data_IF_049460991124
#
_entry.id   IF_049460991124
#
_cell.length_a   1.000
_cell.length_b   1.000
_cell.length_c   1.000
_cell.angle_alpha   90.00
_cell.angle_beta   90.00
_cell.angle_gamma   90.00
#
_symmetry.space_group_name_H-M   'P 1'
#
loop_
_entity.id
_entity.type
_entity.pdbx_description
1 polymer ?
#
# COMPACT_ATOMS: atom_id res chain seq x y z
N UNK A 1 10.62 -14.24 2.70
CA UNK A 1 10.37 -14.34 1.56
C UNK A 1 9.03 -14.81 1.42
N UNK A 2 7.82 -13.56 1.14
CA UNK A 2 6.16 -13.91 0.61
C UNK A 2 6.55 -14.47 -0.60
N UNK A 3 5.97 -15.88 -0.84
CA UNK A 3 5.70 -17.08 -2.22
C UNK A 3 4.55 -15.80 -2.73
N UNK A 4 4.58 -16.18 -4.26
CA UNK A 4 3.50 -16.02 -5.25
C UNK A 4 2.18 -16.41 -4.83
N UNK A 5 2.32 -17.48 -4.60
CA UNK A 5 0.65 -18.25 -3.90
C UNK A 5 0.57 -17.74 -2.56
N UNK A 6 1.48 -17.42 -1.86
CA UNK A 6 0.59 -16.99 -0.59
C UNK A 6 0.01 -15.60 -0.55
N UNK A 7 0.75 -14.55 -1.57
CA UNK A 7 -0.15 -13.75 -1.73
C UNK A 7 -1.42 -13.62 -2.24
N UNK A 8 -1.25 -14.32 -3.70
CA UNK A 8 -2.31 -15.01 -4.19
C UNK A 8 -3.54 -15.71 -3.37
N UNK A 9 -3.17 -16.10 -2.22
CA UNK A 9 -4.01 -17.13 -1.53
C UNK A 9 -4.69 -15.62 -0.42
N UNK A 10 -4.05 -14.98 -0.03
CA UNK A 10 -4.15 -14.12 1.01
C UNK A 10 -5.21 -13.08 -0.11
N UNK A 11 -5.02 -12.36 -0.71
CA UNK A 11 -5.71 -11.65 -2.22
C UNK A 11 -7.38 -12.40 -2.20
N UNK A 12 -7.14 -13.74 -2.09
CA UNK A 12 -8.52 -14.06 -2.18
C UNK A 12 -9.44 -14.28 -1.58
N UNK A 13 -8.43 -14.38 0.01
CA UNK A 13 -9.51 -14.55 0.64
C UNK A 13 -9.69 -13.30 1.03
N UNK A 14 -8.72 -11.80 1.22
CA UNK A 14 -9.36 -10.58 1.64
C UNK A 14 -10.57 -10.02 0.74
N UNK A 15 -10.74 -10.91 -0.56
CA UNK A 15 -11.33 -10.27 -1.57
C UNK A 15 -12.83 -11.12 -1.99
N UNK A 16 -13.23 -11.91 -0.67
CA UNK A 16 -14.07 -12.96 -1.17
C UNK A 16 -15.33 -12.62 -1.38
N UNK A 17 -15.11 -11.39 -0.80
CA UNK A 17 -16.91 -10.41 -0.73
C UNK A 17 -17.02 -9.60 -2.49
N UNK A 18 -15.89 -9.75 -2.65
CA UNK A 18 -15.51 -8.78 -4.24
C UNK A 18 -15.13 -7.49 -3.79
N UNK A 19 -14.16 -7.27 -2.36
CA UNK A 19 -13.99 -5.45 -2.32
C UNK A 19 -13.15 -6.04 -1.01
N UNK A 20 -11.88 -4.90 -0.73
CA UNK A 20 -11.91 -5.08 0.38
C UNK A 20 -12.00 -4.31 1.48
N UNK A 21 -12.72 -4.74 2.70
CA UNK A 21 -13.37 -4.44 3.64
C UNK A 21 -13.12 -3.45 4.71
N UNK A 22 -11.76 -3.96 4.95
CA UNK A 22 -10.66 -3.20 5.83
C UNK A 22 -9.36 -3.76 6.13
N UNK A 23 -8.28 -2.93 6.62
CA UNK A 23 -7.50 -3.80 6.69
C UNK A 23 -6.96 -4.75 7.43
N UNK A 24 -6.05 -6.42 7.24
CA UNK A 24 -6.05 -7.13 7.50
C UNK A 24 -5.86 -6.63 9.44
N UNK A 25 -5.76 -7.43 10.15
CA UNK A 25 -5.51 -6.88 11.72
C UNK A 25 -4.20 -8.05 12.11
N UNK A 26 -3.78 -8.97 11.12
CA UNK A 26 -2.35 -9.57 10.98
C UNK A 26 -1.23 -8.88 10.53
N UNK A 27 -0.29 -8.41 11.51
CA UNK A 27 0.54 -7.24 10.84
C UNK A 27 1.68 -7.80 9.55
N UNK A 28 1.65 -9.14 9.32
CA UNK A 28 2.46 -9.52 7.73
C UNK A 28 1.41 -9.73 7.17
N UNK A 29 0.35 -9.88 7.05
CA UNK A 29 -0.96 -9.73 5.84
C UNK A 29 -1.52 -8.16 5.49
N UNK A 30 -0.97 -7.04 6.73
CA UNK A 30 -1.33 -5.68 6.86
C UNK A 30 0.04 -5.52 5.29
N UNK A 31 1.66 -6.17 5.78
CA UNK A 31 2.37 -5.83 5.12
C UNK A 31 2.67 -5.89 3.48
N UNK A 32 2.18 -7.10 3.50
CA UNK A 32 2.06 -8.19 2.03
C UNK A 32 0.80 -7.09 1.34
N UNK A 33 0.23 -6.41 1.65
CA UNK A 33 -1.12 -5.30 1.27
C UNK A 33 -0.68 -3.97 1.24
N UNK A 34 -0.13 -3.65 1.81
CA UNK A 34 1.20 -2.31 1.49
C UNK A 34 1.95 -2.29 0.80
N UNK A 35 3.05 -3.50 0.26
CA UNK A 35 3.37 -3.77 -0.42
C UNK A 35 2.99 -4.01 -1.82
N UNK A 36 1.60 -4.16 -2.31
CA UNK A 36 1.13 -4.56 -3.61
C UNK A 36 0.77 -3.26 -3.72
N UNK A 37 0.44 -2.47 -2.86
CA UNK A 37 -0.49 -0.94 -3.31
C UNK A 37 0.87 -0.33 -3.64
N UNK A 38 2.20 -0.48 -3.04
CA UNK A 38 3.44 0.37 -3.65
C UNK A 38 4.06 -0.38 -4.63
N UNK A 39 3.81 -1.58 -5.41
CA UNK A 39 4.45 -2.20 -6.40
C UNK A 39 3.90 -0.89 -7.65
N UNK A 40 2.72 -0.60 -7.67
CA UNK A 40 2.38 -0.01 -8.85
C UNK A 40 2.64 1.24 -8.69
N UNK A 41 3.72 1.73 -7.73
CA UNK A 41 4.18 3.63 -7.75
C UNK A 41 5.67 3.31 -8.49
N UNK A 42 6.13 4.27 -9.17
CA UNK A 42 7.80 4.38 -9.77
C UNK A 42 8.70 4.51 -8.53
N UNK A 43 9.22 3.88 -8.86
CA UNK A 43 10.54 4.15 -8.00
C UNK A 43 11.31 5.44 -8.41
N UNK A 44 12.34 5.74 -7.28
CA UNK A 44 13.21 6.92 -7.13
C UNK A 44 13.12 7.74 -7.62
N UNK A 45 11.51 8.48 -7.58
CA UNK A 45 11.21 10.17 -7.80
C UNK A 45 10.48 10.68 -6.42
N UNK A 46 10.49 11.76 -6.07
CA UNK A 46 10.08 11.99 -4.90
C UNK A 46 8.25 12.11 -5.56
N UNK A 47 7.16 12.38 -4.69
CA UNK A 47 6.17 12.62 -5.12
C UNK A 47 5.85 13.45 -4.69
N UNK A 48 4.48 14.61 -4.87
CA UNK A 48 3.92 15.31 -4.15
C UNK A 48 2.39 14.96 -3.35
N UNK A 49 2.08 15.48 -2.78
CA UNK A 49 0.87 14.56 -1.73
C UNK A 49 -0.33 14.14 -2.70
N UNK A 50 -0.61 15.37 -3.78
CA UNK A 50 -2.10 14.81 -4.71
C UNK A 50 -1.35 13.48 -5.57
N UNK A 51 -0.29 13.40 -5.69
CA UNK A 51 0.38 12.28 -6.70
C UNK A 51 0.08 10.89 -6.23
N UNK A 52 0.60 10.87 -4.44
CA UNK A 52 0.29 9.85 -3.93
C UNK A 52 -1.13 9.54 -3.49
N UNK A 53 -1.77 10.89 -3.44
CA UNK A 53 -3.54 10.46 -3.38
C UNK A 53 -4.41 9.78 -4.28
N UNK A 54 -3.74 10.19 -6.03
CA UNK A 54 -4.09 9.39 -6.80
C UNK A 54 -4.06 8.30 -7.02
N UNK A 55 -2.34 7.77 -6.93
CA UNK A 55 -1.72 6.74 -7.13
C UNK A 55 -2.38 5.53 -6.56
N UNK A 56 -2.91 5.93 -4.43
CA UNK A 56 -3.49 5.17 -3.95
C UNK A 56 -4.62 4.91 -4.19
N UNK A 57 -5.62 6.09 -4.44
CA UNK A 57 -6.84 5.95 -5.25
C UNK A 57 -7.47 4.71 -6.28
N UNK A 58 -6.33 5.02 -7.16
CA UNK A 58 -6.40 4.42 -8.46
C UNK A 58 -6.29 2.77 -8.06
N UNK A 59 -5.42 2.49 -7.53
CA UNK A 59 -4.75 0.74 -6.47
C UNK A 59 -5.75 0.81 -5.30
N UNK A 60 -7.11 1.33 -4.82
CA UNK A 60 -8.06 1.14 -3.99
C UNK A 60 -8.77 0.99 -4.58
N UNK A 61 -9.46 1.59 -5.88
CA UNK A 61 -10.57 0.93 -6.65
C UNK A 61 -10.17 0.24 -7.32
N UNK A 62 -9.29 -0.45 -7.94
CA UNK A 62 -9.02 -1.83 -8.31
C UNK A 62 -9.20 -2.70 -7.24
N UNK A 63 -9.01 -3.02 -6.35
CA UNK A 63 -9.46 -4.21 -5.48
C UNK A 63 -11.04 -3.41 -4.63
N UNK A 64 -11.55 -2.48 -5.47
CA UNK A 64 -13.29 -2.08 -4.69
C UNK A 64 -13.27 -1.61 -2.98
N UNK A 65 -11.94 -1.17 -2.60
CA UNK A 65 -12.17 -1.43 -1.26
C UNK A 65 -12.51 -0.39 -0.51
N UNK A 66 -13.11 -0.71 0.59
CA UNK A 66 -13.98 0.61 1.70
C UNK A 66 -13.26 1.38 2.27
N UNK A 67 -11.96 1.48 1.74
CA UNK A 67 -11.20 2.72 2.78
C UNK A 67 -10.74 3.43 1.99
N UNK A 68 -10.33 4.77 2.77
CA UNK A 68 -9.96 5.63 1.80
C UNK A 68 -8.46 6.12 1.79
N UNK A 69 -8.19 6.75 0.78
CA UNK A 69 -6.38 6.91 0.04
C UNK A 69 -5.83 7.52 1.78
N UNK A 70 -6.80 8.16 2.18
CA UNK A 70 -5.88 9.49 3.03
C UNK A 70 -5.40 7.84 4.19
N UNK A 71 -6.03 7.19 4.74
CA UNK A 71 -6.32 6.24 5.55
C UNK A 71 -4.98 5.22 5.25
N UNK A 72 -4.86 4.75 3.90
CA UNK A 72 -4.22 3.96 3.34
C UNK A 72 -2.44 4.75 3.09
N UNK A 73 -2.17 5.87 3.04
CA UNK A 73 -1.21 6.83 2.85
C UNK A 73 -0.51 6.82 4.13
N UNK A 74 -1.43 7.38 5.13
CA UNK A 74 -1.09 7.08 6.69
C UNK A 74 -0.18 5.75 7.04
N UNK A 75 -0.97 4.49 6.83
CA UNK A 75 -0.47 3.34 7.16
C UNK A 75 0.64 2.99 6.45
N UNK A 76 0.97 3.38 4.76
CA UNK A 76 2.33 3.29 4.45
C UNK A 76 3.37 4.14 4.99
N UNK A 77 2.77 5.29 5.49
CA UNK A 77 4.37 6.30 5.93
C UNK A 77 4.73 5.30 7.64
N UNK A 78 3.45 5.28 8.09
CA UNK A 78 3.62 4.34 9.51
C UNK A 78 4.45 2.99 9.39
N UNK A 79 4.32 1.90 8.69
CA UNK A 79 4.81 0.99 8.10
C UNK A 79 6.11 1.12 7.52
N UNK A 80 6.47 2.44 7.03
CA UNK A 80 7.35 2.91 6.26
C UNK A 80 7.95 2.55 4.99
N UNK A 81 6.54 1.95 4.55
CA UNK A 81 6.46 2.03 3.04
C UNK A 81 6.94 3.57 2.33
N UNK A 82 6.29 4.17 2.50
CA UNK A 82 6.47 5.66 2.70
C UNK A 82 7.40 6.41 3.26
N UNK A 83 8.17 7.20 2.81
CA UNK A 83 9.09 8.44 3.66
C UNK A 83 8.50 9.52 3.45
N UNK A 84 8.15 10.85 4.17
CA UNK A 84 7.43 12.15 3.74
C UNK A 84 9.26 12.77 4.29
N UNK A 85 9.21 14.46 3.46
CA UNK A 85 9.96 15.47 4.19
C UNK A 85 9.66 16.08 5.30
N UNK A 86 10.42 16.35 6.24
CA UNK A 86 9.74 16.92 7.61
C UNK A 86 8.80 17.89 7.14
N UNK A 87 8.56 19.31 6.28
CA UNK A 87 7.84 19.87 5.79
C UNK A 87 6.55 19.16 5.24
N UNK A 88 6.40 18.04 5.37
CA UNK A 88 5.38 17.17 4.60
C UNK A 88 5.24 17.21 2.99
N UNK A 89 5.82 18.46 2.36
CA UNK A 89 5.58 18.63 1.10
C UNK A 89 5.98 17.63 -0.09
N UNK A 90 6.60 16.69 0.18
CA UNK A 90 7.30 15.61 -0.64
C UNK A 90 7.24 13.98 0.25
N UNK A 91 6.69 13.27 -0.71
CA UNK A 91 7.05 11.86 -0.39
C UNK A 91 7.62 11.03 -1.34
N UNK A 92 8.29 9.44 -0.67
CA UNK A 92 9.21 9.00 -1.52
C UNK A 92 9.14 8.02 -1.34
N UNK A 93 8.96 6.88 -2.02
CA UNK A 93 8.66 5.12 -1.85
C UNK A 93 10.43 4.69 -1.36
N UNK A 94 9.69 3.98 -0.40
CA UNK A 94 11.12 3.39 0.69
C UNK A 94 11.28 1.66 -0.06
N UNK A 95 11.63 1.60 -1.32
CA UNK A 95 11.76 0.55 -2.36
C UNK A 95 12.80 -0.41 -0.98
N UNK A 96 13.21 -0.41 -0.31
CA UNK A 96 13.53 -1.61 0.37
C UNK A 96 12.80 -2.23 1.42
N UNK A 97 11.50 -1.44 1.41
CA UNK A 97 11.02 -1.93 2.59
C UNK A 97 9.73 -2.79 1.88
N UNK A 98 9.80 -2.59 0.62
CA UNK A 98 8.69 -3.04 0.06
C UNK A 98 9.38 -4.17 -0.57
N UNK A 99 10.99 -4.08 -0.54
CA UNK A 99 11.29 -5.85 -1.26
C UNK A 99 11.61 -6.92 0.22
N UNK A 100 11.72 -6.12 1.52
CA UNK A 100 11.59 -7.21 2.45
C UNK A 100 10.70 -8.38 2.29
N UNK A 101 9.28 -7.76 2.42
CA UNK A 101 8.08 -8.72 2.74
C UNK A 101 8.14 -10.18 1.89
#
# INVERSE_FOLDING_TARGET
MTTREHVEGLFRRLLQSGRLEAFPRNPDHLHIVLAVAAVGMARRRPYAEWEVNEALADWLDSVRAAIDHVTLRRRMVDCGFLKRTRNGSRYFLNYGRVVEV
#
